data_IF_786301472775
#
_entry.id   IF_786301472775
#
_cell.length_a   1.000
_cell.length_b   1.000
_cell.length_c   1.000
_cell.angle_alpha   90.00
_cell.angle_beta   90.00
_cell.angle_gamma   90.00
#
_symmetry.space_group_name_H-M   'P 1'
#
loop_
_entity.id
_entity.type
_entity.pdbx_description
1 polymer ?
#
# COMPACT_ATOMS: atom_id res chain seq x y z
N UNK A 1 -7.23 -7.18 20.45
CA UNK A 1 -7.37 -5.94 19.98
C UNK A 1 -6.48 -5.42 18.66
N UNK A 2 -7.14 -4.95 17.50
CA UNK A 2 -5.94 -4.75 16.66
C UNK A 2 -4.66 -3.71 16.50
N UNK A 3 -3.35 -3.75 16.06
CA UNK A 3 -2.27 -3.19 16.54
C UNK A 3 -2.42 -1.87 15.94
N UNK A 4 -2.50 -0.54 16.34
CA UNK A 4 -2.47 0.91 15.64
C UNK A 4 -1.55 0.92 14.89
N UNK A 5 -1.45 -0.28 13.77
CA UNK A 5 0.39 0.23 12.88
C UNK A 5 -0.13 -1.01 11.60
N UNK A 6 0.33 -0.03 10.61
CA UNK A 6 0.31 -0.86 8.98
C UNK A 6 1.31 -0.75 8.48
N UNK A 7 1.46 -1.29 7.26
CA UNK A 7 2.20 -1.12 6.33
C UNK A 7 1.51 -0.95 4.93
N UNK A 8 2.51 0.07 4.17
CA UNK A 8 1.79 0.18 2.74
C UNK A 8 3.23 -0.63 1.47
N UNK A 9 2.49 -0.91 0.47
CA UNK A 9 3.95 -1.49 -0.55
C UNK A 9 3.73 -0.75 -2.09
N UNK A 10 4.23 0.24 -2.17
CA UNK A 10 3.80 0.65 -4.02
C UNK A 10 4.40 -0.52 -4.52
N UNK A 11 3.78 -1.29 -5.58
CA UNK A 11 4.76 -2.32 -6.52
C UNK A 11 4.84 -1.57 -7.78
N UNK A 12 6.16 -1.46 -8.17
CA UNK A 12 6.10 -0.65 -9.55
C UNK A 12 6.90 -1.78 -10.65
N UNK A 13 7.25 -1.49 -11.79
CA UNK A 13 7.81 -2.31 -12.79
C UNK A 13 8.54 -0.84 -13.70
N UNK A 14 9.20 -1.34 -14.50
CA UNK A 14 9.24 -0.44 -15.38
C UNK A 14 8.26 -0.38 -16.49
N UNK A 15 7.99 0.76 -17.69
CA UNK A 15 7.15 0.73 -18.36
C UNK A 15 7.93 1.32 -19.60
N UNK A 16 6.89 1.60 -20.57
CA UNK A 16 7.72 1.97 -22.23
C UNK A 16 7.61 3.45 -22.00
N UNK A 17 7.36 4.39 -21.19
CA UNK A 17 7.07 5.77 -20.78
C UNK A 17 7.30 5.92 -19.38
N UNK A 18 8.18 5.21 -18.81
CA UNK A 18 8.18 5.56 -17.36
C UNK A 18 8.22 4.40 -16.79
N UNK A 19 8.25 4.62 -14.96
CA UNK A 19 8.09 3.65 -14.48
C UNK A 19 5.99 3.73 -14.22
N UNK A 20 5.79 2.31 -14.20
CA UNK A 20 4.75 1.78 -13.89
C UNK A 20 3.79 1.43 -12.21
N UNK A 21 2.99 1.75 -11.81
CA UNK A 21 2.26 1.48 -10.40
C UNK A 21 1.12 0.89 -10.40
N UNK A 22 0.96 -0.14 -9.75
CA UNK A 22 -0.10 -0.64 -8.89
C UNK A 22 -0.53 -0.32 -8.37
N UNK A 23 -2.29 0.23 -8.47
CA UNK A 23 -3.25 0.11 -7.94
C UNK A 23 -4.18 -0.72 -8.08
N UNK A 24 -4.66 -0.67 -6.70
CA UNK A 24 -5.87 -1.66 -6.12
C UNK A 24 -7.41 -1.04 -5.76
N UNK A 25 -8.17 -1.76 -6.49
CA UNK A 25 -9.70 -1.48 -6.44
C UNK A 25 -10.44 -2.38 -5.54
N UNK A 26 -10.34 -1.41 -4.21
CA UNK A 26 -11.38 -2.50 -3.32
C UNK A 26 -13.06 -3.00 -3.41
N UNK A 27 -13.20 -4.12 -2.90
CA UNK A 27 -14.35 -4.53 -3.26
C UNK A 27 -15.44 -3.66 -2.64
N UNK A 28 -16.87 -3.91 -3.57
CA UNK A 28 -17.70 -2.52 -2.73
C UNK A 28 -17.98 -3.14 -1.26
N UNK A 29 -17.57 -4.22 -0.67
CA UNK A 29 -17.44 -4.64 1.27
C UNK A 29 -16.77 -3.77 2.15
N UNK A 30 -16.13 -3.24 1.26
CA UNK A 30 -14.22 -2.55 1.31
C UNK A 30 -14.48 -1.25 1.31
N UNK A 31 -15.28 -0.53 0.94
CA UNK A 31 -16.04 0.64 0.53
C UNK A 31 -14.86 1.03 -1.10
N UNK A 32 -15.07 0.01 -1.67
CA UNK A 32 -14.57 0.49 -3.34
C UNK A 32 -13.83 1.54 -3.66
N UNK A 33 -13.41 1.59 -2.68
CA UNK A 33 -11.90 2.73 -3.62
C UNK A 33 -10.70 2.09 -3.92
N UNK A 34 -9.73 3.33 -4.41
CA UNK A 34 -8.24 2.55 -4.98
C UNK A 34 -7.58 2.88 -4.36
N UNK A 35 -6.38 1.47 -4.19
CA UNK A 35 -5.30 1.68 -3.11
C UNK A 35 -4.06 1.27 -3.62
N UNK A 36 -2.94 1.45 -2.50
CA UNK A 36 -1.87 0.29 -2.76
C UNK A 36 -1.97 -0.84 -1.84
N UNK A 37 -1.03 -2.09 -1.86
CA UNK A 37 -1.13 -2.86 -1.05
C UNK A 37 -1.11 -2.45 0.29
N UNK A 38 -1.86 -2.87 1.38
CA UNK A 38 -1.78 -2.34 2.68
C UNK A 38 -2.43 -3.20 3.55
N UNK A 39 -2.27 -3.37 4.89
CA UNK A 39 -2.58 -3.88 5.71
C UNK A 39 -2.01 -3.59 6.76
N UNK A 40 -2.62 -3.98 8.23
CA UNK A 40 -2.24 -4.27 9.47
C UNK A 40 -1.39 -5.27 10.58
N UNK A 41 -0.29 -4.51 10.85
CA UNK A 41 0.75 -5.62 11.36
C UNK A 41 -0.26 -6.73 12.52
N UNK A 42 0.22 -7.60 12.73
CA UNK A 42 0.21 -8.73 13.30
C UNK A 42 1.21 -8.67 14.57
N UNK A 43 0.38 -9.53 15.57
CA UNK A 43 1.63 -9.69 16.90
C UNK A 43 2.75 -9.88 16.46
N UNK A 44 3.37 -9.35 17.10
CA UNK A 44 5.05 -9.79 17.37
C UNK A 44 5.45 -9.59 15.01
N UNK A 45 4.74 -9.06 14.44
CA UNK A 45 5.77 -8.90 13.58
C UNK A 45 5.97 -7.34 12.96
N UNK A 46 7.07 -7.21 12.89
CA UNK A 46 7.67 -5.76 12.31
C UNK A 46 6.99 -5.15 11.25
N UNK A 47 7.58 -4.20 10.66
CA UNK A 47 6.74 -3.00 9.49
C UNK A 47 6.80 -3.94 8.57
N UNK A 48 8.49 -4.53 8.02
CA UNK A 48 8.58 -5.13 6.73
C UNK A 48 8.01 -6.25 6.68
N UNK A 49 7.83 -7.24 7.60
CA UNK A 49 7.94 -8.77 7.76
C UNK A 49 6.00 -8.38 7.39
N UNK A 50 5.25 -7.25 8.02
CA UNK A 50 3.43 -7.16 7.44
C UNK A 50 3.71 -6.74 5.95
N UNK A 51 4.58 -5.90 5.46
CA UNK A 51 4.67 -5.47 4.20
C UNK A 51 4.60 -6.88 3.03
N UNK A 52 5.70 -7.51 3.26
CA UNK A 52 5.90 -8.70 2.36
C UNK A 52 4.99 -9.31 2.31
N UNK A 53 4.21 -9.81 4.01
CA UNK A 53 3.37 -10.70 3.66
C UNK A 53 2.03 -10.40 3.02
N UNK A 54 1.78 -8.91 3.65
CA UNK A 54 0.27 -8.09 2.53
C UNK A 54 0.71 -7.99 1.16
N UNK A 55 1.79 -8.21 0.95
CA UNK A 55 2.34 -8.10 -0.66
C UNK A 55 1.94 -9.51 -1.22
N UNK A 56 2.03 -10.54 -0.32
CA UNK A 56 1.70 -11.72 -1.20
C UNK A 56 0.05 -12.42 -0.93
N UNK A 57 -0.02 -11.76 0.07
CA UNK A 57 -1.63 -12.17 0.10
C UNK A 57 -2.68 -11.50 -1.00
N UNK A 58 -2.67 -10.04 -1.19
CA UNK A 58 -3.20 -9.63 -1.77
C UNK A 58 -2.72 -9.56 -3.41
N UNK A 59 -1.60 -10.10 -3.75
CA UNK A 59 -1.26 -9.77 -5.35
C UNK A 59 -0.48 -11.17 -5.31
N UNK A 60 -0.08 -11.85 -4.84
CA UNK A 60 0.79 -13.13 -4.99
C UNK A 60 1.92 -12.61 -5.14
N UNK A 61 2.79 -11.29 -4.91
CA UNK A 61 3.89 -11.48 -5.26
C UNK A 61 4.81 -11.64 -3.83
N UNK A 62 5.78 -12.75 -4.30
CA UNK A 62 6.73 -13.15 -2.96
C UNK A 62 7.94 -11.90 -3.75
N UNK A 63 8.11 -10.93 -3.23
CA UNK A 63 9.35 -10.11 -3.67
C UNK A 63 9.89 -9.41 -2.17
N UNK A 64 11.18 -8.73 -2.56
CA UNK A 64 11.58 -8.38 -1.06
C UNK A 64 10.95 -7.10 -1.13
N UNK A 65 10.92 -6.05 -0.02
CA UNK A 65 9.95 -5.11 0.20
C UNK A 65 11.35 -3.94 0.23
N UNK A 66 10.94 -2.74 0.04
CA UNK A 66 12.89 -2.30 0.20
C UNK A 66 11.74 -0.42 1.47
N UNK A 67 11.94 -0.26 2.07
CA UNK A 67 11.61 0.74 2.91
C UNK A 67 11.57 2.06 1.97
N UNK A 68 11.07 2.88 2.13
CA UNK A 68 10.48 4.49 1.41
C UNK A 68 11.11 5.66 2.34
N UNK A 69 11.72 4.65 3.78
CA UNK A 69 11.94 6.25 4.69
C UNK A 69 10.69 7.02 5.30
N UNK A 70 10.00 6.52 5.27
CA UNK A 70 8.65 7.15 5.51
C UNK A 70 7.47 6.54 6.18
N UNK A 71 6.72 7.13 7.21
CA UNK A 71 5.91 6.63 8.37
C UNK A 71 4.73 8.02 7.95
N UNK A 72 3.81 7.62 7.80
CA UNK A 72 2.39 8.32 7.83
C UNK A 72 1.78 8.13 9.06
N UNK A 73 0.80 9.06 9.36
CA UNK A 73 0.08 8.99 10.80
C UNK A 73 -1.22 9.32 10.51
N UNK A 74 -2.42 8.56 10.80
CA UNK A 74 -3.34 9.14 10.04
C UNK A 74 -4.50 9.57 11.53
N UNK A 75 -5.61 10.31 11.89
CA UNK A 75 -6.75 10.22 13.26
C UNK A 75 -7.22 9.16 13.21
N UNK A 76 -7.45 8.33 14.13
CA UNK A 76 -8.56 7.25 14.45
C UNK A 76 -9.70 7.65 14.51
N UNK A 77 -9.95 9.06 14.88
CA UNK A 77 -11.08 9.80 15.06
C UNK A 77 -11.97 10.01 13.56
N UNK A 78 -11.24 9.86 12.47
CA UNK A 78 -11.78 10.20 11.27
C UNK A 78 -12.36 9.00 10.62
N UNK A 79 -12.54 7.65 11.47
CA UNK A 79 -12.41 6.82 10.67
C UNK A 79 -13.79 6.36 11.10
N UNK A 80 -14.82 5.47 10.21
CA UNK A 80 -16.14 5.02 10.90
C UNK A 80 -16.14 4.18 12.40
N UNK A 81 -17.13 4.38 12.56
CA UNK A 81 -17.07 3.28 14.88
C UNK A 81 -17.05 2.01 13.88
N UNK A 82 -16.87 1.48 13.24
CA UNK A 82 -16.77 -0.21 12.94
C UNK A 82 -15.39 -0.57 13.00
N UNK A 83 -14.88 0.12 12.58
CA UNK A 83 -12.98 0.71 12.35
C UNK A 83 -12.48 0.71 13.79
N UNK A 84 -12.98 2.33 14.44
CA UNK A 84 -12.79 2.25 15.50
C UNK A 84 -12.80 1.51 16.59
N UNK A 85 -13.56 0.75 16.81
CA UNK A 85 -13.97 0.16 17.96
C UNK A 85 -13.03 -1.29 17.72
N UNK A 86 -12.30 -1.72 16.88
CA UNK A 86 -11.42 -2.61 16.42
C UNK A 86 -10.08 -2.37 17.49
N UNK A 87 -9.66 -1.30 18.01
CA UNK A 87 -8.60 -0.95 18.79
C UNK A 87 -9.07 -0.33 19.98
N UNK A 88 -7.56 -0.97 21.30
CA UNK A 88 -8.25 -0.20 22.12
C UNK A 88 -8.26 1.07 22.52
N UNK A 89 -9.03 1.49 23.77
CA UNK A 89 -9.72 2.83 23.39
C UNK A 89 -8.86 4.01 23.69
N UNK A 90 -7.58 3.89 24.26
CA UNK A 90 -6.74 4.53 24.26
C UNK A 90 -6.24 5.13 23.26
N UNK A 91 -6.23 3.95 21.93
CA UNK A 91 -5.75 4.91 20.74
C UNK A 91 -6.11 5.86 19.80
N UNK A 92 -5.31 6.84 19.30
CA UNK A 92 -5.76 7.76 18.52
C UNK A 92 -5.30 8.19 17.13
N UNK A 93 -4.05 7.81 17.08
CA UNK A 93 -3.60 7.31 15.96
C UNK A 93 -3.18 5.86 15.15
N UNK A 94 -3.09 6.10 13.56
CA UNK A 94 -2.86 4.55 13.00
C UNK A 94 -1.45 5.28 12.44
N UNK A 95 -0.29 4.38 12.86
CA UNK A 95 1.25 4.92 11.76
C UNK A 95 1.14 3.76 11.20
N UNK A 96 1.33 4.71 9.88
CA UNK A 96 1.51 3.40 8.12
C UNK A 96 3.26 3.74 7.74
N UNK A 97 3.63 2.56 7.83
CA UNK A 97 5.08 2.64 7.11
C UNK A 97 4.88 2.05 5.89
N UNK A 98 5.58 2.79 4.87
CA UNK A 98 6.29 2.83 3.91
C UNK A 98 7.28 2.01 3.18
N UNK A 99 6.61 1.22 2.00
CA UNK A 99 7.49 0.32 1.16
C UNK A 99 7.53 0.39 -0.04
N UNK A 100 8.06 -0.13 -1.45
CA UNK A 100 8.17 -0.57 -2.34
C UNK A 100 8.91 -1.61 -2.55
N UNK A 101 8.23 -2.44 -3.77
CA UNK A 101 8.67 -3.91 -4.58
C UNK A 101 8.66 -3.73 -5.66
N UNK A 102 9.82 -4.22 -6.55
CA UNK A 102 9.78 -4.18 -7.90
C UNK A 102 9.26 -5.84 -8.35
N UNK A 103 8.02 -5.24 -9.28
CA UNK A 103 7.45 -6.37 -9.98
C UNK A 103 8.10 -7.36 -11.07
N UNK A 104 8.56 -8.83 -11.21
CA UNK A 104 9.36 -9.09 -12.01
C UNK A 104 8.75 -8.79 -13.89
N UNK A 105 9.62 -8.83 -15.07
CA UNK A 105 9.26 -8.76 -15.79
C UNK A 105 7.91 -9.64 -16.50
N UNK A 106 6.69 -8.89 -16.86
CA UNK A 106 5.32 -10.07 -17.32
C UNK A 106 4.55 -10.84 -16.38
N UNK A 107 4.98 -10.27 -14.92
CA UNK A 107 4.15 -10.28 -13.66
C UNK A 107 3.43 -9.72 -13.89
N UNK A 108 1.80 -10.60 -13.44
CA UNK A 108 0.69 -9.83 -12.78
C UNK A 108 -0.29 -10.27 -11.73
N UNK A 109 -0.85 -9.23 -11.25
CA UNK A 109 -1.15 -10.07 -9.80
C UNK A 109 -2.32 -10.88 -9.79
N UNK A 110 -1.96 -11.60 -9.13
CA UNK A 110 -3.66 -12.75 -8.10
C UNK A 110 -4.17 -11.87 -7.47
N UNK A 111 -5.25 -11.57 -7.40
CA UNK A 111 -6.00 -10.84 -6.82
C UNK A 111 -6.73 -11.85 -5.42
N UNK A 112 -6.60 -10.97 -3.99
CA UNK A 112 -7.62 -11.51 -3.14
C UNK A 112 -9.10 -11.27 -2.98
N UNK A 113 -9.73 -12.00 -2.01
CA UNK A 113 -11.13 -11.18 -2.16
C UNK A 113 -11.70 -9.98 -1.81
N UNK A 114 -10.69 -9.33 -0.93
CA UNK A 114 -10.50 -8.11 -0.79
C UNK A 114 -10.59 -6.72 -2.16
N UNK A 115 -10.29 -7.13 -3.32
CA UNK A 115 -9.98 -6.70 -4.39
C UNK A 115 -10.80 -7.19 -5.46
N UNK A 116 -11.01 -6.33 -6.68
CA UNK A 116 -12.17 -6.43 -7.82
C UNK A 116 -11.43 -6.11 -9.08
N UNK A 117 -10.46 -5.58 -8.86
CA UNK A 117 -9.50 -5.01 -10.19
C UNK A 117 -8.02 -4.46 -9.77
N UNK A 118 -7.52 -4.39 -10.81
CA UNK A 118 -5.81 -3.71 -10.58
C UNK A 118 -6.09 -3.11 -12.02
N UNK A 119 -4.72 -1.91 -12.01
CA UNK A 119 -4.72 -0.58 -13.08
C UNK A 119 -3.20 -0.84 -12.90
N UNK A 120 -1.98 -0.90 -13.99
CA UNK A 120 -0.51 -0.33 -14.12
C UNK A 120 -1.03 1.08 -14.03
N UNK A 121 -0.69 1.93 -13.62
CA UNK A 121 -0.83 3.70 -13.94
C UNK A 121 1.09 4.08 -13.74
N UNK A 122 1.01 5.41 -14.72
CA UNK A 122 1.97 6.15 -14.45
C UNK A 122 2.08 6.88 -13.15
N UNK A 123 2.96 7.28 -12.75
CA UNK A 123 2.81 8.14 -11.66
C UNK A 123 1.56 9.54 -11.53
N UNK A 124 1.33 9.71 -12.40
CA UNK A 124 0.37 11.00 -12.67
C UNK A 124 -0.92 10.06 -12.19
N UNK A 125 -1.49 9.14 -13.53
CA UNK A 125 -2.07 8.42 -13.58
C UNK A 125 -3.11 7.86 -12.00
N UNK A 126 -1.62 7.00 -11.38
CA UNK A 126 -1.70 6.13 -9.95
C UNK A 126 -2.33 7.43 -8.51
N UNK A 127 -1.52 8.50 -8.74
CA UNK A 127 -2.10 9.76 -7.70
C UNK A 127 -3.22 9.97 -7.81
N UNK A 128 -3.56 10.40 -9.23
CA UNK A 128 -5.29 10.68 -9.17
C UNK A 128 -6.37 10.05 -9.51
N UNK A 129 -5.62 8.29 -9.16
CA UNK A 129 -6.64 7.76 -8.96
C UNK A 129 -7.26 7.17 -7.34
N UNK A 130 -5.93 7.15 -6.83
CA UNK A 130 -5.80 7.03 -5.34
C UNK A 130 -6.46 7.85 -4.45
N UNK A 131 -7.43 6.91 -3.71
CA UNK A 131 -8.31 8.11 -2.94
C UNK A 131 -7.38 9.41 -1.54
N UNK A 132 -7.00 8.19 -1.00
CA UNK A 132 -5.86 9.11 0.00
C UNK A 132 -4.63 9.43 -0.18
N UNK A 133 -3.74 10.64 0.71
CA UNK A 133 -2.92 11.30 1.01
C UNK A 133 -1.62 10.11 1.17
N UNK A 134 -2.16 8.99 1.83
CA UNK A 134 -0.56 8.75 2.19
C UNK A 134 0.01 7.69 0.93
N UNK A 135 -0.99 6.84 0.14
CA UNK A 135 -0.19 6.30 -0.93
C UNK A 135 -0.26 7.28 -1.93
N UNK A 136 -0.76 8.12 -2.14
CA UNK A 136 -0.58 9.32 -3.29
C UNK A 136 1.36 9.68 -3.28
N UNK A 137 1.57 9.92 -1.71
CA UNK A 137 2.58 10.46 -1.25
C UNK A 137 3.75 9.17 -1.54
N UNK A 138 3.26 8.12 -1.20
CA UNK A 138 4.08 6.88 -1.46
C UNK A 138 4.40 6.25 -2.73
N UNK A 139 3.81 6.47 -3.31
CA UNK A 139 4.14 6.57 -5.02
C UNK A 139 4.44 7.42 -5.61
N UNK A 140 4.63 8.90 -5.18
CA UNK A 140 5.73 10.02 -5.34
C UNK A 140 7.21 9.84 -5.12
N UNK A 141 7.01 9.49 -4.00
CA UNK A 141 8.28 8.83 -3.09
C UNK A 141 9.24 8.25 -3.85
N UNK A 142 8.57 6.51 -4.34
CA UNK A 142 8.65 5.69 -5.18
C UNK A 142 9.29 6.47 -6.73
N UNK A 143 8.92 6.87 -7.24
CA UNK A 143 8.76 7.79 -8.73
C UNK A 143 10.69 8.29 -8.51
N UNK A 144 10.37 9.14 -7.34
CA UNK A 144 11.31 9.99 -6.85
C UNK A 144 13.07 9.24 -7.14
N UNK A 145 12.67 8.04 -6.47
CA UNK A 145 13.80 7.07 -5.96
C UNK A 145 14.03 6.34 -6.89
N UNK A 146 13.03 5.86 -7.89
CA UNK A 146 14.02 5.52 -9.41
C UNK A 146 14.26 6.30 -10.17
N UNK A 147 13.94 7.36 -10.18
CA UNK A 147 14.29 8.64 -11.26
C UNK A 147 16.00 8.52 -10.68
N UNK A 148 15.82 8.57 -8.89
CA UNK A 148 17.43 8.96 -8.51
C UNK A 148 18.47 7.75 -8.74
N UNK A 149 17.79 6.73 -8.61
CA UNK A 149 18.89 5.23 -9.45
C UNK A 149 19.19 5.36 -10.53
N UNK A 150 18.81 5.91 -11.20
CA UNK A 150 19.06 6.21 -12.93
C UNK A 150 20.16 6.91 -13.42
N UNK A 151 20.09 8.28 -12.33
CA UNK A 151 20.54 9.37 -12.77
C UNK A 151 22.30 9.17 -11.46
#
# INVERSE_FOLDING_TARGET
>A
MRRPEEALVVVHRPGSNGPEFLVLERSPERHGYWHVVAGALEEREDAAGAAHRELQEETGLDAEVSPLDRVYAYALADEPREVRERFEPHVTEIAVTAFAAEAPPGWEPALDEEHVAHRWCSEEDAVALLRYPEPQDAVRRTARSLAGARG
#
